data_IF_646354067688
#
_entry.id   IF_646354067688
#
_cell.length_a   1.000
_cell.length_b   1.000
_cell.length_c   1.000
_cell.angle_alpha   90.00
_cell.angle_beta   90.00
_cell.angle_gamma   90.00
#
_symmetry.space_group_name_H-M   'P 1'
#
loop_
_entity.id
_entity.type
_entity.pdbx_description
1 polymer ?
#
# COMPACT_ATOMS: atom_id res chain seq x y z
N UNK A 1 0.87 -30.90 47.67
CA UNK A 1 1.97 -30.47 47.18
C UNK A 1 2.22 -30.20 45.67
N UNK A 2 1.65 -28.93 45.28
CA UNK A 2 1.74 -28.96 43.49
C UNK A 2 2.81 -28.57 42.89
N UNK A 3 3.04 -29.49 42.44
CA UNK A 3 4.48 -30.09 41.45
C UNK A 3 4.22 -29.00 40.14
N UNK A 4 4.80 -28.07 40.02
CA UNK A 4 4.61 -27.02 38.65
C UNK A 4 5.70 -25.40 38.45
N UNK A 5 6.13 -25.75 37.95
CA UNK A 5 6.70 -24.04 37.48
C UNK A 5 5.88 -23.06 37.03
N UNK A 6 6.21 -21.83 37.61
CA UNK A 6 5.42 -20.70 37.77
C UNK A 6 5.59 -20.24 35.86
N UNK A 7 4.17 -20.28 35.08
CA UNK A 7 4.20 -19.89 33.93
C UNK A 7 5.27 -19.34 33.54
N UNK A 8 5.48 -18.10 34.18
CA UNK A 8 6.72 -17.38 33.40
C UNK A 8 8.35 -18.45 33.70
N UNK A 9 8.63 -18.92 34.86
CA UNK A 9 9.69 -19.95 34.76
C UNK A 9 9.87 -21.07 33.61
N UNK A 10 8.55 -21.20 33.57
CA UNK A 10 8.28 -22.26 32.10
C UNK A 10 8.27 -21.60 31.27
N UNK A 11 8.38 -20.28 30.70
CA UNK A 11 8.26 -19.77 29.48
C UNK A 11 9.75 -19.61 29.32
N UNK A 12 10.84 -19.22 30.51
CA UNK A 12 11.93 -18.61 30.36
C UNK A 12 12.78 -20.05 30.28
N UNK A 13 12.54 -21.20 30.71
CA UNK A 13 13.15 -22.46 30.78
C UNK A 13 13.35 -23.07 28.85
N UNK A 14 12.10 -22.81 28.89
CA UNK A 14 11.71 -23.15 26.77
C UNK A 14 11.70 -22.13 26.57
N UNK A 15 12.87 -20.94 26.80
CA UNK A 15 12.79 -20.21 25.78
C UNK A 15 11.79 -19.74 24.63
N UNK A 16 10.59 -19.17 25.51
CA UNK A 16 9.39 -18.85 24.48
C UNK A 16 9.17 -17.34 25.14
N UNK A 17 8.78 -16.45 24.43
CA UNK A 17 7.66 -15.73 24.94
C UNK A 17 6.44 -15.53 25.65
N UNK A 18 6.62 -15.13 26.37
CA UNK A 18 5.02 -15.53 27.42
C UNK A 18 3.60 -14.76 26.48
N UNK A 19 4.09 -14.18 25.91
CA UNK A 19 2.91 -13.08 24.66
C UNK A 19 2.65 -14.38 23.78
N UNK A 20 3.40 -15.41 22.84
CA UNK A 20 3.34 -16.18 21.98
C UNK A 20 2.97 -17.57 22.73
N UNK A 21 2.88 -17.99 24.08
CA UNK A 21 2.62 -19.29 25.00
C UNK A 21 1.05 -18.31 25.25
N UNK A 22 0.48 -17.06 25.48
CA UNK A 22 -0.67 -16.53 25.36
C UNK A 22 -1.72 -16.46 24.45
N UNK A 23 -0.75 -16.58 23.07
CA UNK A 23 -2.06 -16.46 22.47
C UNK A 23 -1.93 -17.91 21.36
N UNK A 24 -1.22 -19.00 21.79
CA UNK A 24 -1.32 -20.19 20.96
C UNK A 24 -2.53 -21.07 22.19
N UNK A 25 -2.49 -20.33 23.76
CA UNK A 25 -3.54 -20.98 24.47
C UNK A 25 -5.14 -20.40 23.81
N UNK A 26 -4.75 -18.81 24.33
CA UNK A 26 -6.07 -17.74 23.62
C UNK A 26 -5.73 -17.51 22.22
N UNK A 27 -6.00 -18.41 21.27
CA UNK A 27 -5.88 -17.90 19.91
C UNK A 27 -7.41 -16.91 19.99
N UNK A 28 -7.00 -15.90 19.20
CA UNK A 28 -7.51 -14.81 18.78
C UNK A 28 -8.86 -15.52 17.78
N UNK A 29 -10.12 -15.34 18.06
CA UNK A 29 -11.70 -15.85 17.41
C UNK A 29 -11.26 -14.90 15.99
N UNK A 30 -11.47 -16.30 15.18
CA UNK A 30 -11.24 -16.34 13.68
C UNK A 30 -12.55 -15.01 13.53
N UNK A 31 -12.48 -13.92 12.76
CA UNK A 31 -13.83 -13.79 12.14
C UNK A 31 -14.34 -13.78 10.91
N UNK A 32 -15.47 -14.94 11.22
CA UNK A 32 -16.53 -15.54 10.12
C UNK A 32 -16.43 -15.19 8.67
N UNK A 33 -16.39 -13.77 8.76
CA UNK A 33 -16.60 -13.13 7.39
C UNK A 33 -15.19 -11.51 7.45
N UNK A 34 -14.33 -11.87 7.31
CA UNK A 34 -13.80 -10.31 7.04
C UNK A 34 -13.57 -9.78 5.99
N UNK A 35 -13.60 -8.19 6.46
CA UNK A 35 -14.32 -7.52 5.24
C UNK A 35 -12.33 -7.49 4.64
N UNK A 36 -12.85 -8.09 3.09
CA UNK A 36 -11.07 -8.07 2.18
C UNK A 36 -10.75 -6.69 2.19
N UNK A 37 -9.23 -6.68 2.28
CA UNK A 37 -8.49 -5.35 2.53
C UNK A 37 -9.22 -4.33 1.46
N UNK A 38 -9.42 -4.82 -0.08
CA UNK A 38 -9.73 -3.96 -1.02
C UNK A 38 -10.91 -3.26 -0.79
N UNK A 39 -12.34 -3.64 -0.16
CA UNK A 39 -13.49 -3.25 0.36
C UNK A 39 -13.46 -2.77 1.61
N UNK A 40 -12.36 -2.17 2.14
CA UNK A 40 -12.59 -1.70 3.19
C UNK A 40 -12.53 -0.21 3.59
N UNK A 41 -13.25 0.34 4.41
CA UNK A 41 -13.49 2.18 4.15
C UNK A 41 -11.98 1.93 4.81
N UNK A 42 -11.20 2.44 3.69
CA UNK A 42 -9.91 3.37 3.57
C UNK A 42 -10.27 4.50 2.93
N UNK A 43 -8.76 5.77 3.46
CA UNK A 43 -9.35 6.87 2.37
C UNK A 43 -8.20 6.91 1.38
N UNK A 44 -8.93 6.76 0.12
CA UNK A 44 -8.17 6.71 -1.10
C UNK A 44 -8.22 7.83 -1.79
N UNK A 45 -7.51 8.30 -2.92
CA UNK A 45 -7.76 9.03 -3.42
C UNK A 45 -8.61 8.85 -4.73
N UNK A 46 -9.61 9.63 -4.71
CA UNK A 46 -10.54 9.59 -5.49
C UNK A 46 -10.83 9.91 -6.68
N UNK A 47 -11.32 8.75 -7.18
CA UNK A 47 -11.28 8.66 -8.93
C UNK A 47 -11.26 9.11 -9.49
N UNK A 48 -12.10 10.73 -9.24
CA UNK A 48 -11.90 11.84 -10.17
C UNK A 48 -10.63 12.03 -10.32
N UNK A 49 -9.99 12.32 -9.00
CA UNK A 49 -8.15 13.12 -8.92
C UNK A 49 -7.48 11.83 -10.08
N UNK A 50 -7.84 10.42 -9.58
CA UNK A 50 -6.90 9.72 -10.55
C UNK A 50 -7.26 9.90 -12.11
N UNK A 51 -8.63 9.89 -11.93
CA UNK A 51 -8.35 10.50 -13.55
C UNK A 51 -7.83 11.53 -14.48
N UNK A 52 -7.97 13.05 -13.81
CA UNK A 52 -7.33 14.24 -13.88
C UNK A 52 -5.77 14.02 -14.11
N UNK A 53 -5.31 13.22 -13.36
CA UNK A 53 -3.81 12.73 -13.05
C UNK A 53 -3.38 12.14 -14.43
N UNK A 54 -3.99 10.93 -14.46
CA UNK A 54 -4.40 10.86 -15.77
C UNK A 54 -4.30 11.17 -17.46
N UNK A 55 -5.13 12.35 -16.85
CA UNK A 55 -5.11 13.17 -18.20
C UNK A 55 -3.96 14.24 -18.15
N UNK A 56 -3.35 14.77 -17.43
CA UNK A 56 -2.08 15.25 -17.18
C UNK A 56 -1.36 14.16 -17.88
N UNK A 57 -1.29 13.08 -17.60
CA UNK A 57 -0.18 12.29 -18.40
C UNK A 57 -0.23 11.91 -19.64
N UNK A 58 -1.66 11.73 -20.37
CA UNK A 58 -1.82 11.67 -21.91
C UNK A 58 -1.65 13.22 -22.28
N UNK A 59 -1.55 14.28 -21.79
CA UNK A 59 -1.70 15.70 -22.10
C UNK A 59 -0.21 15.99 -22.58
N UNK A 60 0.67 15.11 -21.88
CA UNK A 60 2.15 15.41 -21.47
C UNK A 60 2.62 14.23 -22.28
N UNK A 61 3.04 13.35 -23.58
CA UNK A 61 3.54 12.17 -23.39
C UNK A 61 5.34 12.20 -22.83
N UNK A 62 5.69 13.17 -23.25
CA UNK A 62 7.25 13.44 -23.26
C UNK A 62 7.82 13.94 -22.06
N UNK A 63 6.98 14.01 -20.67
CA UNK A 63 7.30 14.23 -19.60
C UNK A 63 6.92 13.17 -18.59
N UNK A 64 8.39 13.16 -17.61
CA UNK A 64 8.21 12.62 -16.57
C UNK A 64 7.23 12.78 -16.00
N UNK A 65 6.86 11.56 -14.55
CA UNK A 65 6.09 11.73 -13.55
C UNK A 65 6.36 12.95 -12.63
N UNK A 66 7.86 12.93 -12.51
CA UNK A 66 8.20 14.32 -11.77
C UNK A 66 7.78 15.75 -11.98
N UNK A 67 8.38 15.26 -13.30
CA UNK A 67 7.86 16.94 -14.35
C UNK A 67 6.37 17.11 -14.41
N UNK A 68 5.00 15.84 -14.78
CA UNK A 68 4.03 16.42 -14.63
C UNK A 68 3.54 16.45 -13.01
N UNK A 69 4.09 16.30 -12.32
CA UNK A 69 3.91 16.35 -10.91
C UNK A 69 4.25 18.05 -10.54
N UNK A 70 5.28 18.08 -11.04
CA UNK A 70 5.76 19.74 -10.44
C UNK A 70 4.82 21.15 -10.93
N UNK A 71 4.51 20.87 -12.59
CA UNK A 71 3.15 21.24 -13.67
C UNK A 71 2.38 21.16 -13.20
N UNK A 72 1.94 20.20 -11.87
CA UNK A 72 0.65 20.32 -11.31
C UNK A 72 0.31 21.25 -10.87
N UNK A 73 1.52 21.29 -9.48
CA UNK A 73 1.59 22.33 -8.02
C UNK A 73 1.70 23.75 -9.09
N UNK A 74 2.70 23.47 -9.98
CA UNK A 74 2.56 25.27 -10.35
C UNK A 74 1.18 25.75 -11.22
N UNK A 75 0.60 24.69 -11.56
CA UNK A 75 -0.86 25.33 -11.89
C UNK A 75 -1.54 25.68 -10.82
N UNK A 76 -1.35 25.49 -9.79
CA UNK A 76 -2.26 25.41 -8.33
C UNK A 76 -3.18 23.85 -8.45
N UNK A 77 -2.99 22.69 -9.08
CA UNK A 77 -3.64 21.50 -9.02
C UNK A 77 -2.93 20.57 -7.60
N UNK A 78 -3.42 20.60 -6.59
CA UNK A 78 -2.92 19.77 -5.31
C UNK A 78 -3.82 18.64 -5.50
N UNK A 79 -3.53 17.54 -5.86
CA UNK A 79 -4.30 16.47 -6.41
C UNK A 79 -3.84 15.07 -5.42
N UNK A 80 -2.34 15.04 -5.65
CA UNK A 80 -1.55 13.58 -4.47
C UNK A 80 -0.44 14.31 -4.63
N UNK A 81 0.54 13.51 -3.73
CA UNK A 81 1.55 13.45 -3.44
C UNK A 81 2.29 12.69 -4.62
N UNK A 82 3.90 13.57 -4.92
CA UNK A 82 4.48 12.80 -5.92
C UNK A 82 4.70 11.25 -5.64
N UNK A 83 4.82 10.66 -4.85
CA UNK A 83 4.47 8.92 -4.92
C UNK A 83 3.25 8.32 -5.45
N UNK A 84 2.17 9.00 -5.31
CA UNK A 84 1.21 9.01 -5.82
C UNK A 84 1.24 8.66 -7.40
N UNK A 85 1.50 9.91 -7.45
CA UNK A 85 1.64 10.27 -9.27
C UNK A 85 2.33 8.87 -9.71
N UNK A 86 3.73 8.52 -9.41
CA UNK A 86 4.43 7.30 -9.31
C UNK A 86 3.40 6.32 -9.54
N UNK A 87 3.23 5.71 -8.30
CA UNK A 87 2.16 4.31 -8.51
C UNK A 87 0.48 4.59 -9.17
N UNK A 88 0.10 5.68 -9.92
CA UNK A 88 -0.44 5.80 -10.46
C UNK A 88 -0.55 5.55 -12.38
N UNK A 89 0.84 6.15 -12.69
CA UNK A 89 1.35 6.18 -13.85
C UNK A 89 2.08 4.45 -13.85
N UNK A 90 2.35 4.11 -13.32
CA UNK A 90 2.83 2.36 -13.07
C UNK A 90 2.06 1.73 -13.52
N UNK A 91 0.57 1.78 -12.94
CA UNK A 91 -0.02 1.24 -12.80
C UNK A 91 -0.84 1.05 -14.29
N UNK A 92 -0.70 1.98 -14.59
CA UNK A 92 -1.71 2.64 -15.79
C UNK A 92 -0.73 2.10 -16.98
N UNK A 93 0.63 1.65 -17.10
CA UNK A 93 1.70 1.68 -17.92
C UNK A 93 1.94 3.17 -18.63
N UNK A 94 1.96 4.59 -17.52
CA UNK A 94 2.34 5.52 -18.48
C UNK A 94 3.51 6.08 -17.70
N UNK A 95 4.07 5.02 -17.08
CA UNK A 95 5.74 5.72 -17.09
C UNK A 95 6.68 5.41 -18.28
N UNK A 96 6.96 6.88 -18.64
CA UNK A 96 7.98 6.89 -19.61
C UNK A 96 8.70 5.70 -20.49
N UNK A 97 9.64 4.83 -19.37
CA UNK A 97 10.21 3.53 -19.91
C UNK A 97 8.90 2.67 -20.56
N UNK A 98 7.87 2.45 -19.81
CA UNK A 98 6.94 1.41 -20.43
C UNK A 98 6.29 1.98 -21.55
N UNK A 99 5.89 3.63 -21.76
CA UNK A 99 5.94 3.97 -22.99
C UNK A 99 6.23 4.08 -23.96
N UNK A 100 7.63 4.02 -24.25
CA UNK A 100 8.84 3.72 -24.95
C UNK A 100 8.71 2.46 -25.82
N UNK A 101 8.50 1.61 -24.04
CA UNK A 101 8.68 0.14 -24.74
C UNK A 101 7.30 -0.19 -25.55
N UNK A 102 6.20 0.07 -25.22
CA UNK A 102 5.10 0.36 -26.11
C UNK A 102 5.35 0.39 -27.74
N UNK A 103 5.90 1.88 -27.74
CA UNK A 103 6.26 1.90 -29.25
C UNK A 103 7.18 1.54 -29.81
N UNK A 104 7.72 0.58 -29.10
CA UNK A 104 8.95 -0.45 -29.85
C UNK A 104 8.62 -1.71 -30.33
N UNK A 105 7.01 -1.88 -29.59
CA UNK A 105 6.57 -3.15 -30.16
C UNK A 105 5.82 -2.83 -31.81
N UNK A 106 5.89 -3.50 -33.04
CA UNK A 106 5.71 -3.41 -34.23
C UNK A 106 4.47 -3.94 -34.32
#
# INVERSE_FOLDING_TARGET
MSVGHSMRRACEILRISRSRRYYQANPRPKKENPIPHRERNIPRIPDSDVQQILDLFDAHPDLSADAIYQKAQDSGLQLASLRTFYRIARAHGKLQRQRRAAESEP
#
